data_IF_814402647690
#
_entry.id   IF_814402647690
#
_cell.length_a   1.000
_cell.length_b   1.000
_cell.length_c   1.000
_cell.angle_alpha   90.00
_cell.angle_beta   90.00
_cell.angle_gamma   90.00
#
_symmetry.space_group_name_H-M   'P 1'
#
loop_
_entity.id
_entity.type
_entity.pdbx_description
1 polymer ?
#
# COMPACT_ATOMS: atom_id res chain seq x y z
N UNK A 1 -8.32 7.85 -23.99
CA UNK A 1 -7.87 6.13 -23.17
C UNK A 1 -7.13 6.52 -21.85
N UNK A 2 -5.89 6.67 -22.17
CA UNK A 2 -4.94 6.61 -21.35
C UNK A 2 -5.26 7.59 -20.35
N UNK A 3 -5.69 9.09 -20.90
CA UNK A 3 -5.68 10.25 -20.17
C UNK A 3 -7.33 10.06 -19.22
N UNK A 4 -8.33 9.39 -19.74
CA UNK A 4 -9.25 8.46 -19.36
C UNK A 4 -9.30 7.69 -17.72
N UNK A 5 -8.16 7.18 -18.22
CA UNK A 5 -7.69 5.96 -17.01
C UNK A 5 -6.62 6.89 -15.88
N UNK A 6 -6.42 7.40 -16.15
CA UNK A 6 -5.24 8.56 -15.36
C UNK A 6 -6.15 9.14 -14.41
N UNK A 7 -7.75 9.70 -15.21
CA UNK A 7 -8.41 10.71 -14.46
C UNK A 7 -9.16 9.89 -13.09
N UNK A 8 -9.81 8.40 -14.07
CA UNK A 8 -10.14 7.84 -12.92
C UNK A 8 -9.36 7.24 -11.69
N UNK A 9 -8.29 7.13 -11.94
CA UNK A 9 -7.20 6.83 -10.63
C UNK A 9 -6.93 7.87 -9.68
N UNK A 10 -6.83 8.78 -10.36
CA UNK A 10 -6.91 10.28 -9.55
C UNK A 10 -8.12 10.70 -8.45
N UNK A 11 -9.38 10.49 -9.51
CA UNK A 11 -10.44 10.74 -8.61
C UNK A 11 -10.36 9.47 -7.20
N UNK A 12 -10.20 7.97 -7.89
CA UNK A 12 -10.67 6.99 -7.35
C UNK A 12 -9.65 7.62 -5.54
N UNK A 13 -8.20 7.56 -5.83
CA UNK A 13 -7.31 7.78 -4.98
C UNK A 13 -8.16 9.26 -4.12
N UNK A 14 -8.78 9.79 -4.56
CA UNK A 14 -9.36 11.71 -3.81
C UNK A 14 -10.23 11.31 -2.92
N UNK A 15 -11.21 9.95 -3.26
CA UNK A 15 -12.03 9.35 -2.97
C UNK A 15 -11.93 8.58 -1.86
N UNK A 16 -11.02 8.03 -1.68
CA UNK A 16 -10.16 7.52 -0.67
C UNK A 16 -9.49 7.96 0.24
N UNK A 17 -9.17 8.80 -0.10
CA UNK A 17 -8.15 10.12 0.67
C UNK A 17 -9.48 10.88 1.21
N UNK A 18 -10.75 11.11 0.78
CA UNK A 18 -11.93 11.78 1.63
C UNK A 18 -12.52 11.03 2.77
N UNK A 19 -12.70 9.80 2.13
CA UNK A 19 -13.15 8.49 3.15
C UNK A 19 -12.28 8.41 4.40
N UNK A 20 -10.69 7.99 4.49
CA UNK A 20 -9.75 8.17 5.39
C UNK A 20 -10.23 9.45 6.10
N UNK A 21 -10.37 10.73 5.58
CA UNK A 21 -10.13 12.25 6.76
C UNK A 21 -12.11 12.46 7.04
N UNK A 22 -12.75 11.77 6.58
CA UNK A 22 -13.96 11.45 7.83
C UNK A 22 -13.83 10.42 8.66
N UNK A 23 -13.30 9.36 8.60
CA UNK A 23 -12.70 8.78 10.00
C UNK A 23 -11.63 9.09 10.71
N UNK A 24 -11.19 10.37 10.59
CA UNK A 24 -10.28 11.00 11.19
C UNK A 24 -9.01 10.59 11.50
N UNK A 25 -8.56 9.41 10.13
CA UNK A 25 -6.91 9.45 9.37
C UNK A 25 -6.77 10.41 8.56
N UNK A 26 -5.67 10.51 8.69
CA UNK A 26 -4.94 11.75 7.76
C UNK A 26 -4.37 11.36 6.75
N UNK A 27 -5.03 11.80 5.48
CA UNK A 27 -4.60 11.20 4.38
C UNK A 27 -4.81 12.37 3.51
N UNK A 28 -3.79 12.22 2.06
CA UNK A 28 -3.25 13.28 1.32
C UNK A 28 -3.32 12.54 0.08
N UNK A 29 -3.52 13.22 -1.11
CA UNK A 29 -3.02 12.72 -2.55
C UNK A 29 -1.66 13.53 -3.24
N UNK A 30 -0.66 12.92 -2.97
CA UNK A 30 0.21 13.64 -3.36
C UNK A 30 0.25 13.57 -4.95
N UNK A 31 0.29 14.68 -5.48
CA UNK A 31 0.16 14.58 -7.38
C UNK A 31 1.59 14.37 -7.61
N UNK A 32 0.99 13.57 -9.12
CA UNK A 32 2.40 13.41 -10.08
C UNK A 32 3.59 14.31 -10.12
N UNK A 33 4.42 14.50 -10.10
CA UNK A 33 5.84 15.54 -10.10
C UNK A 33 6.04 16.26 -8.84
N UNK A 34 4.96 16.17 -7.52
CA UNK A 34 5.30 17.09 -6.32
C UNK A 34 6.39 16.29 -5.41
N UNK A 35 7.16 16.36 -5.28
CA UNK A 35 8.28 15.95 -4.30
C UNK A 35 9.42 14.60 -5.20
N UNK A 36 8.97 14.56 -6.42
CA UNK A 36 9.71 13.90 -7.55
C UNK A 36 8.79 12.21 -7.30
N UNK A 37 7.65 12.51 -7.11
CA UNK A 37 6.83 11.30 -7.41
C UNK A 37 6.31 10.95 -8.57
N UNK A 38 6.28 9.71 -9.12
CA UNK A 38 6.68 9.24 -10.51
C UNK A 38 4.92 9.13 -10.86
N UNK A 39 4.04 8.74 -9.89
CA UNK A 39 2.66 9.15 -10.35
C UNK A 39 2.24 9.35 -9.31
N UNK A 40 0.45 9.94 -9.07
CA UNK A 40 -0.18 10.57 -8.09
C UNK A 40 -0.24 9.34 -6.58
N UNK A 41 -0.25 9.49 -5.61
CA UNK A 41 0.37 8.44 -4.64
C UNK A 41 -0.62 9.52 -3.47
N UNK A 42 -1.82 8.16 -2.99
CA UNK A 42 -2.27 8.16 -1.88
C UNK A 42 -1.50 8.00 -0.43
N UNK A 43 -1.04 8.85 0.15
CA UNK A 43 -0.45 8.79 2.05
C UNK A 43 -1.25 8.83 2.46
N UNK A 44 -1.27 7.52 3.34
CA UNK A 44 -2.19 7.77 4.60
C UNK A 44 -1.83 7.30 5.92
N UNK A 45 -1.72 7.56 6.70
CA UNK A 45 -1.08 7.69 8.35
C UNK A 45 -2.05 6.54 9.20
N UNK A 46 -1.62 5.82 9.52
CA UNK A 46 -2.65 4.75 9.98
C UNK A 46 -2.09 4.44 11.27
N UNK A 47 -3.96 4.98 12.11
CA UNK A 47 -3.30 4.98 13.99
C UNK A 47 -3.69 3.87 14.06
N UNK A 48 -4.38 2.72 13.90
CA UNK A 48 -5.67 1.95 13.83
C UNK A 48 -5.39 0.46 13.86
N UNK A 49 -4.02 -0.10 13.39
CA UNK A 49 -3.86 -1.36 13.28
C UNK A 49 -3.56 -1.72 14.50
N UNK A 50 -4.06 -2.66 15.04
CA UNK A 50 -3.88 -3.82 16.16
C UNK A 50 -2.88 -4.46 16.09
N UNK A 51 -2.50 -4.37 17.12
CA UNK A 51 -0.85 -4.52 17.31
C UNK A 51 0.18 -3.70 17.28
N UNK A 52 0.03 -2.31 16.95
CA UNK A 52 1.06 -1.55 16.71
C UNK A 52 0.59 -0.42 17.59
N UNK A 53 1.63 0.20 18.71
CA UNK A 53 1.30 1.55 18.99
C UNK A 53 1.70 2.53 18.29
N UNK A 54 2.57 2.84 17.80
CA UNK A 54 2.68 3.49 16.74
C UNK A 54 1.96 3.79 15.34
N UNK A 55 1.85 5.10 14.98
CA UNK A 55 1.54 5.12 13.24
C UNK A 55 2.46 4.86 12.25
N UNK A 56 1.72 4.15 11.28
CA UNK A 56 2.16 3.62 10.39
C UNK A 56 2.31 4.45 8.76
N UNK A 57 2.68 4.53 7.78
CA UNK A 57 2.67 5.34 6.90
C UNK A 57 1.84 3.65 5.67
N UNK A 58 1.01 4.33 5.18
CA UNK A 58 0.18 3.69 3.55
C UNK A 58 0.80 4.31 2.09
N UNK A 59 1.29 3.94 1.52
CA UNK A 59 1.62 4.64 0.22
C UNK A 59 0.63 3.67 -0.92
N UNK A 60 -0.48 4.61 -1.56
CA UNK A 60 -1.25 3.49 -2.12
C UNK A 60 -1.27 4.15 -3.46
N UNK A 61 -1.02 3.73 -4.73
CA UNK A 61 -0.47 4.07 -6.27
C UNK A 61 -0.76 3.31 -7.46
N UNK A 62 -0.94 3.48 -8.49
CA UNK A 62 -1.00 2.65 -9.44
C UNK A 62 0.67 2.92 -10.52
N UNK A 63 1.40 1.83 -10.29
CA UNK A 63 2.16 1.94 -11.05
C UNK A 63 1.97 1.89 -12.69
N UNK A 64 3.17 2.87 -13.38
CA UNK A 64 3.48 2.27 -14.44
C UNK A 64 4.30 1.63 -15.43
N UNK A 65 4.07 0.15 -15.57
CA UNK A 65 5.12 -0.38 -15.66
C UNK A 65 5.18 -0.57 -17.36
N UNK A 66 6.39 -0.43 -17.80
CA UNK A 66 7.01 -0.53 -19.35
C UNK A 66 6.35 -1.81 -19.62
N UNK A 67 6.79 -3.13 -19.19
CA UNK A 67 5.84 -4.08 -19.54
C UNK A 67 4.68 -4.54 -19.18
N UNK A 68 3.87 -3.80 -19.53
CA UNK A 68 2.05 -4.15 -18.85
C UNK A 68 1.39 -4.89 -19.71
N UNK A 69 0.41 -5.97 -19.68
CA UNK A 69 -0.38 -6.94 -20.53
C UNK A 69 -1.31 -5.60 -21.00
N UNK A 70 -1.53 -5.83 -22.15
CA UNK A 70 -2.69 -4.83 -22.91
C UNK A 70 -4.06 -4.82 -22.24
N UNK A 71 -5.11 -4.41 -21.42
CA UNK A 71 -6.04 -3.95 -20.69
C UNK A 71 -5.48 -4.74 -19.22
N UNK A 72 -4.75 -4.32 -18.50
CA UNK A 72 -4.30 -4.61 -17.15
C UNK A 72 -3.26 -2.84 -16.91
N UNK A 73 -4.31 -3.10 -15.06
CA UNK A 73 -3.88 -1.93 -14.55
C UNK A 73 -3.40 -2.65 -13.32
N UNK A 74 -2.32 -1.90 -12.78
CA UNK A 74 -1.94 -2.35 -11.63
C UNK A 74 -2.18 -0.98 -9.83
N UNK A 75 -2.00 -1.92 -9.28
CA UNK A 75 -2.38 -1.63 -7.76
C UNK A 75 -1.60 -1.63 -6.89
N UNK A 76 -0.61 -0.72 -5.81
CA UNK A 76 0.22 -1.17 -5.45
C UNK A 76 -0.22 -0.35 -3.86
N UNK A 77 0.14 -1.43 -3.08
CA UNK A 77 -0.10 -1.02 -1.41
C UNK A 77 1.42 -1.29 -0.93
N UNK A 78 1.54 -0.15 -0.30
CA UNK A 78 3.30 -0.03 0.74
C UNK A 78 2.95 0.05 1.65
N UNK A 79 3.23 -0.17 2.87
CA UNK A 79 2.90 -0.55 4.10
C UNK A 79 4.31 0.20 4.86
N UNK A 80 4.79 1.07 4.98
CA UNK A 80 6.31 0.92 6.16
C UNK A 80 5.58 0.71 7.71
N UNK A 81 6.55 -0.07 7.48
CA UNK A 81 5.71 -0.34 9.21
C UNK A 81 7.22 0.04 10.41
N UNK A 82 6.03 0.51 11.65
CA UNK A 82 7.56 1.69 12.23
C UNK A 82 8.36 1.09 13.01
N UNK A 83 9.38 2.17 13.00
CA UNK A 83 10.57 2.63 13.92
C UNK A 83 10.84 1.30 15.16
N UNK A 84 9.34 1.25 15.88
CA UNK A 84 9.31 -0.08 16.73
C UNK A 84 9.95 -0.70 16.73
N UNK A 85 9.99 -1.29 15.53
CA UNK A 85 10.31 -2.53 14.70
C UNK A 85 11.52 -2.78 14.59
N UNK A 86 12.02 -1.61 14.33
CA UNK A 86 13.52 -1.35 13.59
C UNK A 86 14.79 -1.82 14.73
N UNK A 87 14.50 -2.19 16.01
CA UNK A 87 14.95 -2.62 17.18
C UNK A 87 15.94 -4.32 17.06
N UNK A 88 15.64 -4.98 16.09
CA UNK A 88 16.51 -5.89 15.90
C UNK A 88 17.55 -5.86 14.27
N UNK A 89 18.24 -6.24 14.14
CA UNK A 89 19.29 -6.35 13.08
C UNK A 89 18.55 -6.40 11.99
N UNK A 90 19.41 -6.05 10.22
CA UNK A 90 18.22 -6.71 9.25
C UNK A 90 18.16 -8.16 8.97
N UNK A 91 19.12 -8.95 9.35
CA UNK A 91 19.20 -10.63 9.27
C UNK A 91 18.34 -10.83 10.01
N UNK A 92 17.95 -10.62 11.19
CA UNK A 92 17.28 -10.92 11.95
C UNK A 92 15.76 -11.10 10.78
N UNK A 93 15.17 -9.98 10.69
CA UNK A 93 13.78 -9.09 9.98
C UNK A 93 14.01 -10.40 8.84
N UNK A 94 15.39 -10.30 7.81
CA UNK A 94 15.02 -11.02 6.79
C UNK A 94 14.83 -12.57 6.80
N UNK A 95 15.10 -13.04 7.93
CA UNK A 95 14.82 -14.61 8.35
C UNK A 95 13.25 -14.42 8.77
N UNK A 96 12.84 -13.63 9.69
CA UNK A 96 11.37 -13.75 9.76
C UNK A 96 10.28 -13.60 8.17
N UNK A 97 11.11 -12.61 7.81
CA UNK A 97 10.35 -12.37 6.43
C UNK A 97 10.19 -13.37 5.42
N UNK A 98 11.64 -14.27 5.64
CA UNK A 98 11.71 -15.66 4.69
C UNK A 98 10.83 -16.82 5.53
N UNK A 99 10.52 -16.68 6.78
CA UNK A 99 9.61 -18.13 7.42
C UNK A 99 7.58 -17.33 6.96
N UNK A 100 7.75 -16.00 6.55
CA UNK A 100 6.27 -15.69 7.22
C UNK A 100 6.00 -16.00 5.31
N UNK A 101 6.38 -15.08 4.05
CA UNK A 101 5.81 -14.97 3.00
C UNK A 101 5.60 -16.00 2.40
N UNK A 102 6.21 -17.10 3.15
CA UNK A 102 5.56 -18.29 2.04
C UNK A 102 3.75 -18.57 2.69
N UNK A 103 3.82 -18.11 3.35
CA UNK A 103 2.48 -18.80 4.48
C UNK A 103 1.02 -17.66 3.92
N UNK A 104 1.33 -16.24 3.59
CA UNK A 104 0.95 -15.06 3.29
C UNK A 104 0.10 -15.66 1.95
N UNK A 105 -1.19 -14.97 2.25
CA UNK A 105 -2.31 -15.20 1.17
C UNK A 105 -1.76 -14.07 -0.12
N UNK A 106 -1.32 -13.04 0.98
CA UNK A 106 -1.28 -12.14 -0.47
C UNK A 106 0.01 -11.57 -0.08
N UNK A 107 0.63 -10.65 -1.26
CA UNK A 107 1.62 -9.68 -1.09
C UNK A 107 3.29 -10.00 -0.32
N UNK A 108 3.85 -9.44 0.37
CA UNK A 108 5.23 -9.67 1.24
C UNK A 108 5.85 -8.68 1.85
N UNK A 109 6.68 -9.15 2.99
CA UNK A 109 7.09 -8.37 4.00
C UNK A 109 8.53 -7.97 3.30
N UNK A 110 9.26 -6.60 2.75
CA UNK A 110 10.27 -6.70 2.51
C UNK A 110 10.98 -5.91 3.71
N UNK A 111 12.77 -6.06 3.03
CA UNK A 111 13.36 -5.06 4.34
C UNK A 111 14.04 -4.10 2.96
N UNK A 112 13.80 -2.81 3.09
CA UNK A 112 14.42 -2.08 2.18
C UNK A 112 15.48 -1.00 2.97
N UNK A 113 16.67 -0.96 2.35
CA UNK A 113 18.12 -0.46 3.15
C UNK A 113 17.57 1.17 3.74
N UNK A 114 16.73 1.51 3.09
CA UNK A 114 16.38 3.46 3.61
C UNK A 114 15.08 3.21 4.47
N UNK A 115 14.23 2.46 4.22
CA UNK A 115 13.20 2.91 4.81
C UNK A 115 12.92 1.42 5.84
N UNK A 116 13.46 0.50 6.01
CA UNK A 116 13.03 -0.36 6.51
C UNK A 116 12.24 -1.94 6.24
N UNK A 117 11.53 -1.70 7.26
CA UNK A 117 10.12 -3.40 7.09
C UNK A 117 9.04 -2.87 6.38
N UNK A 118 8.75 -3.26 5.09
CA UNK A 118 7.74 -2.77 4.29
C UNK A 118 6.76 -3.91 3.98
N UNK A 119 5.64 -3.89 4.40
CA UNK A 119 4.58 -5.13 3.40
C UNK A 119 4.34 -4.22 1.70
N UNK A 120 4.65 -5.03 1.03
CA UNK A 120 4.53 -4.99 -0.16
C UNK A 120 2.98 -5.67 -0.90
N UNK A 121 2.16 -5.03 -1.70
CA UNK A 121 1.17 -5.86 -2.38
C UNK A 121 1.10 -5.28 -3.82
N UNK A 122 1.19 -5.67 -4.94
CA UNK A 122 0.76 -5.36 -5.60
C UNK A 122 -0.31 -6.15 -6.65
N UNK A 123 -1.55 -6.21 -7.05
CA UNK A 123 -2.40 -6.49 -7.65
C UNK A 123 -2.62 -5.79 -9.14
N UNK A 124 -2.94 -6.97 -10.48
CA UNK A 124 -3.79 -6.40 -11.17
C UNK A 124 -5.27 -6.34 -11.27
N UNK A 125 -5.67 -5.14 -11.94
CA UNK A 125 -7.13 -4.90 -12.15
C UNK A 125 -6.89 -4.60 -13.70
N UNK A 126 -8.40 -5.13 -14.42
CA UNK A 126 -9.03 -4.84 -15.27
C UNK A 126 -9.22 -3.64 -16.05
N UNK A 127 -8.46 -2.97 -16.93
CA UNK A 127 -8.39 -1.24 -17.23
C UNK A 127 -9.61 -0.51 -17.34
N UNK A 128 -10.76 -1.42 -17.87
CA UNK A 128 -12.01 -0.94 -18.06
C UNK A 128 -12.74 -0.88 -16.84
N UNK A 129 -12.40 -1.05 -15.80
CA UNK A 129 -13.58 -0.77 -14.79
C UNK A 129 -13.87 0.82 -14.95
N UNK A 130 -15.39 0.52 -14.40
CA UNK A 130 -15.76 1.76 -13.75
C UNK A 130 -15.17 2.55 -12.70
N UNK A 131 -15.33 3.78 -12.65
CA UNK A 131 -14.90 4.58 -11.42
C UNK A 131 -15.51 3.98 -10.30
N UNK A 132 -16.58 3.60 -9.88
CA UNK A 132 -17.04 2.81 -8.86
C UNK A 132 -16.57 1.30 -8.41
N UNK A 133 -16.45 0.80 -10.01
CA UNK A 133 -15.82 -0.49 -9.40
C UNK A 133 -14.37 -0.39 -9.31
N UNK A 134 -13.82 0.58 -9.81
CA UNK A 134 -12.13 0.84 -9.20
C UNK A 134 -12.06 0.68 -8.35
N UNK A 135 -13.31 2.33 -7.60
CA UNK A 135 -13.15 2.33 -6.00
C UNK A 135 -13.35 1.41 -5.08
N UNK A 136 -14.04 0.27 -5.46
CA UNK A 136 -14.31 -0.97 -4.88
C UNK A 136 -13.41 -1.69 -4.80
N UNK A 137 -12.47 -2.10 -5.46
CA UNK A 137 -11.20 -2.76 -5.90
C UNK A 137 -10.37 -2.34 -5.13
N UNK A 138 -9.90 -1.16 -5.35
CA UNK A 138 -8.96 -0.89 -4.56
C UNK A 138 -9.33 -0.54 -3.07
N UNK A 139 -10.45 0.06 -2.82
CA UNK A 139 -10.70 -0.27 -1.36
C UNK A 139 -10.17 -1.77 -0.84
N UNK A 140 -11.15 -2.79 -1.26
CA UNK A 140 -10.85 -4.61 -1.08
C UNK A 140 -9.32 -4.81 -0.20
N UNK A 141 -8.60 -4.08 -1.62
CA UNK A 141 -7.26 -4.35 -1.78
C UNK A 141 -6.32 -4.01 -0.86
N UNK A 142 -6.79 -2.18 -0.35
CA UNK A 142 -6.02 -2.06 0.85
C UNK A 142 -6.88 -2.59 2.45
N UNK A 143 -8.00 -2.53 2.20
CA UNK A 143 -8.32 -3.99 3.04
C UNK A 143 -7.66 -5.05 3.66
N UNK A 144 -7.30 -5.50 2.46
CA UNK A 144 -6.52 -6.93 2.55
C UNK A 144 -5.13 -6.35 3.29
N UNK A 145 -4.32 -5.50 2.73
CA UNK A 145 -3.02 -5.00 2.93
C UNK A 145 -3.00 -4.46 4.19
N UNK A 146 -4.04 -3.97 4.76
CA UNK A 146 -3.93 -3.60 6.50
C UNK A 146 -4.02 -5.32 6.83
N UNK A 147 -5.01 -5.92 7.09
CA UNK A 147 -5.39 -7.31 7.45
C UNK A 147 -4.03 -7.82 7.75
N UNK A 148 -3.32 -7.89 6.48
CA UNK A 148 -2.37 -9.07 6.42
C UNK A 148 -0.79 -8.37 7.34
N UNK A 149 -0.76 -6.85 7.65
CA UNK A 149 -0.09 -6.29 8.61
C UNK A 149 -0.72 -6.96 9.70
N UNK A 150 -2.05 -6.50 10.24
CA UNK A 150 -2.45 -6.73 11.19
C UNK A 150 -1.89 -8.25 11.80
N UNK A 151 -2.42 -9.25 11.35
CA UNK A 151 -2.42 -10.59 11.07
C UNK A 151 -0.85 -10.93 11.53
N UNK A 152 0.23 -10.65 11.17
CA UNK A 152 1.40 -11.14 11.29
C UNK A 152 2.66 -9.93 11.88
N UNK A 153 1.98 -8.71 12.17
CA UNK A 153 3.02 -7.83 12.97
C UNK A 153 3.64 -8.25 14.00
N UNK A 154 3.00 -8.86 15.12
CA UNK A 154 3.05 -10.02 16.40
C UNK A 154 4.47 -10.45 16.20
N UNK A 155 4.63 -11.53 14.84
CA UNK A 155 5.79 -12.17 14.84
C UNK A 155 7.09 -11.38 14.59
N UNK A 156 7.28 -9.82 14.17
CA UNK A 156 8.18 -9.13 14.11
C UNK A 156 9.13 -8.74 15.38
N UNK A 157 8.03 -8.36 16.59
CA UNK A 157 7.84 -8.43 17.65
C UNK A 157 8.52 -8.95 19.05
N UNK A 158 8.72 -10.11 18.39
CA UNK A 158 9.37 -11.09 19.36
C UNK A 158 10.23 -11.38 19.60
#
# INVERSE_FOLDING_TARGET
>A
MREENNLKRRNVLEMMASGFDAQGTGAVVINKGVDGAECDILSVIHDDIEGLNDSVRGRYYFPEFEIAADNVQYFTCAIELSDELTKKDSNAYAKICNEINPTLVCGSFVIYPEVGLVYNLTVPLIERLTEDELFEQVNITIGNALAMVGAFIDRFKA
#
